data_IF_038740687657
#
_entry.id   IF_038740687657
#
_cell.length_a   1.000
_cell.length_b   1.000
_cell.length_c   1.000
_cell.angle_alpha   90.00
_cell.angle_beta   90.00
_cell.angle_gamma   90.00
#
_symmetry.space_group_name_H-M   'P 1'
#
loop_
_entity.id
_entity.type
_entity.pdbx_description
1 polymer ?
#
# COMPACT_ATOMS: atom_id res chain seq x y z
N UNK A 1 -37.70 -37.21 -61.77
CA UNK A 1 -38.58 -36.10 -60.14
C UNK A 1 -37.79 -36.92 -59.25
N UNK A 2 -36.34 -36.53 -59.00
CA UNK A 2 -36.03 -37.01 -57.86
C UNK A 2 -36.34 -36.12 -56.54
N UNK A 3 -36.35 -36.58 -55.57
CA UNK A 3 -36.82 -35.70 -54.51
C UNK A 3 -35.69 -35.82 -53.31
N UNK A 4 -34.93 -34.32 -52.95
CA UNK A 4 -33.71 -34.44 -52.17
C UNK A 4 -34.37 -34.33 -50.95
N UNK A 5 -33.85 -35.88 -50.13
CA UNK A 5 -34.04 -34.94 -48.52
C UNK A 5 -32.71 -34.67 -47.86
N UNK A 6 -33.92 -33.20 -47.38
CA UNK A 6 -32.85 -32.45 -46.77
C UNK A 6 -32.76 -32.94 -45.06
N UNK A 7 -31.50 -33.31 -44.43
CA UNK A 7 -31.32 -33.74 -43.13
C UNK A 7 -30.85 -32.73 -42.42
N UNK A 8 -31.71 -32.07 -41.22
CA UNK A 8 -31.22 -31.49 -40.55
C UNK A 8 -31.09 -31.60 -38.82
N UNK A 9 -29.51 -31.20 -39.05
CA UNK A 9 -29.07 -32.19 -38.10
C UNK A 9 -29.01 -30.94 -37.11
N UNK A 10 -29.91 -31.51 -35.42
CA UNK A 10 -29.91 -30.46 -34.80
C UNK A 10 -28.81 -30.52 -33.65
N UNK A 11 -27.74 -29.69 -33.45
CA UNK A 11 -26.12 -29.84 -32.93
C UNK A 11 -27.03 -29.05 -31.74
N UNK A 12 -26.87 -29.86 -30.66
CA UNK A 12 -27.23 -29.87 -29.10
C UNK A 12 -25.87 -28.91 -28.15
N UNK A 13 -26.00 -27.55 -28.45
CA UNK A 13 -24.81 -27.10 -27.39
C UNK A 13 -25.43 -27.87 -26.08
N UNK A 14 -24.46 -28.50 -25.77
CA UNK A 14 -24.33 -28.55 -24.26
C UNK A 14 -23.57 -27.60 -23.23
N UNK A 15 -24.41 -26.50 -22.73
CA UNK A 15 -24.08 -25.63 -21.57
C UNK A 15 -23.27 -26.16 -20.49
N UNK A 16 -21.98 -26.66 -20.98
CA UNK A 16 -21.00 -27.25 -19.57
C UNK A 16 -21.32 -25.69 -18.93
N UNK A 17 -22.25 -25.92 -17.55
CA UNK A 17 -22.13 -25.40 -16.47
C UNK A 17 -21.03 -25.79 -14.97
N UNK A 18 -19.79 -24.86 -15.77
CA UNK A 18 -18.94 -25.30 -14.45
C UNK A 18 -19.56 -24.83 -13.59
N UNK A 19 -20.04 -25.73 -12.89
CA UNK A 19 -19.88 -24.60 -11.33
C UNK A 19 -19.12 -25.07 -10.25
N UNK A 20 -18.05 -23.95 -10.64
CA UNK A 20 -16.94 -23.52 -9.95
C UNK A 20 -17.77 -23.73 -7.66
N UNK A 21 -17.35 -24.98 -7.61
CA UNK A 21 -17.06 -25.20 -6.17
C UNK A 21 -16.13 -23.65 -5.40
N UNK A 22 -17.35 -23.07 -4.68
CA UNK A 22 -16.52 -21.84 -4.30
C UNK A 22 -15.60 -22.53 -3.07
N UNK A 23 -14.46 -21.50 -3.04
CA UNK A 23 -13.02 -22.11 -2.00
C UNK A 23 -13.42 -22.42 -0.74
N UNK A 24 -13.61 -22.85 0.17
CA UNK A 24 -13.70 -22.58 1.36
C UNK A 24 -13.05 -23.37 2.21
N UNK A 25 -12.08 -22.36 3.15
CA UNK A 25 -11.19 -22.65 4.37
C UNK A 25 -11.68 -22.45 5.76
N UNK A 26 -11.61 -23.52 7.10
CA UNK A 26 -11.78 -23.18 8.11
C UNK A 26 -10.65 -23.17 8.81
N UNK A 27 -9.77 -22.29 9.41
CA UNK A 27 -9.06 -22.03 10.39
C UNK A 27 -9.06 -22.16 11.71
N UNK A 28 -8.83 -22.84 12.41
CA UNK A 28 -9.62 -23.87 13.71
C UNK A 28 -8.39 -23.38 14.68
N UNK A 29 -9.22 -22.94 15.58
CA UNK A 29 -8.85 -22.54 17.32
C UNK A 29 -7.27 -22.17 17.23
N UNK A 30 -7.24 -20.69 16.53
CA UNK A 30 -6.19 -19.74 16.70
C UNK A 30 -6.55 -18.86 17.64
N UNK A 31 -5.48 -17.73 18.00
CA UNK A 31 -5.64 -16.97 18.67
C UNK A 31 -5.38 -15.36 17.28
N UNK A 32 -6.49 -15.08 17.49
CA UNK A 32 -6.63 -13.72 16.35
C UNK A 32 -5.99 -12.55 17.11
N UNK A 33 -4.95 -11.97 16.40
CA UNK A 33 -4.34 -10.84 16.72
C UNK A 33 -5.36 -9.27 16.27
N UNK A 34 -5.65 -8.82 17.28
CA UNK A 34 -7.09 -7.49 17.05
C UNK A 34 -5.74 -6.52 16.77
N UNK A 35 -5.62 -6.33 15.99
CA UNK A 35 -4.43 -5.28 15.31
C UNK A 35 -4.87 -3.89 15.83
N UNK A 36 -6.44 -3.72 15.87
CA UNK A 36 -6.83 -2.64 15.98
C UNK A 36 -7.33 -1.81 17.17
N UNK A 37 -7.05 -2.84 18.01
CA UNK A 37 -6.86 -2.94 19.69
C UNK A 37 -6.11 -3.26 20.27
N UNK A 38 -4.83 -3.92 19.75
CA UNK A 38 -3.81 -4.09 19.99
C UNK A 38 -3.75 -5.38 21.64
N UNK A 39 -4.65 -6.36 20.93
CA UNK A 39 -4.97 -7.40 21.65
C UNK A 39 -5.16 -8.76 21.16
N UNK A 40 -5.32 -9.63 22.22
CA UNK A 40 -4.96 -11.72 21.56
C UNK A 40 -6.50 -11.85 21.66
N UNK A 41 -7.55 -12.19 20.82
CA UNK A 41 -8.58 -12.70 21.16
C UNK A 41 -8.60 -14.44 21.33
N UNK A 42 -8.27 -15.18 21.87
CA UNK A 42 -7.88 -16.50 21.77
C UNK A 42 -8.98 -17.57 21.66
N UNK A 43 -8.34 -18.72 21.01
CA UNK A 43 -9.31 -19.98 20.74
C UNK A 43 -10.33 -19.67 20.31
N UNK A 44 -10.41 -18.87 18.92
CA UNK A 44 -11.13 -18.76 17.89
C UNK A 44 -10.93 -19.79 16.46
N UNK A 45 -12.21 -19.53 15.93
CA UNK A 45 -12.52 -20.15 14.42
C UNK A 45 -13.17 -19.48 13.38
N UNK A 46 -12.43 -19.22 12.13
CA UNK A 46 -11.92 -18.31 11.58
C UNK A 46 -12.42 -18.82 9.59
N UNK A 47 -14.13 -18.89 9.21
CA UNK A 47 -13.97 -19.43 8.35
C UNK A 47 -14.31 -18.46 7.18
N UNK A 48 -13.95 -18.58 5.75
CA UNK A 48 -13.46 -18.34 4.59
C UNK A 48 -14.24 -18.94 3.64
N UNK A 49 -14.90 -18.13 2.71
CA UNK A 49 -15.79 -18.50 1.73
C UNK A 49 -15.18 -17.41 0.54
N UNK A 50 -14.54 -17.93 -0.73
CA UNK A 50 -14.33 -17.34 -1.65
C UNK A 50 -13.85 -15.82 -1.48
N UNK A 51 -12.66 -15.97 -0.77
CA UNK A 51 -11.96 -15.32 0.09
C UNK A 51 -12.17 -14.34 0.91
N UNK A 52 -13.47 -14.35 1.26
CA UNK A 52 -13.89 -13.44 2.59
C UNK A 52 -14.43 -14.11 3.54
N UNK A 53 -14.00 -13.66 4.38
CA UNK A 53 -13.98 -13.94 6.28
C UNK A 53 -15.86 -14.04 5.96
N UNK A 54 -16.42 -15.32 6.55
CA UNK A 54 -17.73 -14.94 6.68
C UNK A 54 -18.30 -15.54 7.99
N UNK A 55 -17.18 -16.10 8.87
CA UNK A 55 -17.37 -16.44 10.42
C UNK A 55 -16.20 -16.26 11.38
N UNK A 56 -16.62 -15.35 12.33
CA UNK A 56 -15.50 -15.46 13.72
C UNK A 56 -16.87 -16.24 14.66
N UNK A 57 -15.80 -17.32 15.09
CA UNK A 57 -16.81 -17.84 16.46
C UNK A 57 -15.74 -18.68 17.70
N UNK A 58 -16.12 -18.90 18.55
CA UNK A 58 -15.27 -19.29 20.01
C UNK A 58 -15.14 -20.86 19.19
N UNK A 59 -13.63 -21.50 19.27
CA UNK A 59 -13.54 -23.01 18.69
C UNK A 59 -14.29 -24.00 19.50
N UNK A 60 -14.91 -24.72 18.85
CA UNK A 60 -15.77 -25.79 19.84
C UNK A 60 -14.37 -27.17 19.83
N UNK A 61 -15.00 -27.75 21.16
CA UNK A 61 -14.10 -29.18 22.21
C UNK A 61 -13.11 -29.83 20.82
N UNK A 62 -14.01 -30.16 19.78
CA UNK A 62 -13.77 -31.22 18.81
C UNK A 62 -13.59 -30.73 17.58
N UNK A 63 -12.61 -30.32 16.44
CA UNK A 63 -11.73 -30.37 14.88
C UNK A 63 -13.08 -30.95 14.21
N UNK A 64 -13.29 -30.70 13.16
CA UNK A 64 -14.14 -31.31 11.82
C UNK A 64 -12.66 -31.33 10.86
N UNK A 65 -13.30 -32.63 10.17
CA UNK A 65 -12.40 -33.07 9.05
C UNK A 65 -12.17 -32.16 7.94
N UNK A 66 -12.79 -31.43 8.09
CA UNK A 66 -12.64 -30.16 7.04
C UNK A 66 -11.73 -28.45 7.54
N UNK A 67 -11.29 -28.70 8.58
CA UNK A 67 -11.07 -27.69 9.36
C UNK A 67 -9.38 -27.84 9.56
N UNK A 68 -8.58 -26.50 9.41
CA UNK A 68 -7.21 -26.54 9.20
C UNK A 68 -6.88 -26.13 10.70
N UNK A 69 -6.35 -27.00 11.62
CA UNK A 69 -5.53 -26.80 13.08
C UNK A 69 -4.61 -26.18 13.37
N UNK A 70 -5.03 -24.14 13.55
CA UNK A 70 -4.17 -23.80 14.20
C UNK A 70 -3.98 -23.85 16.12
N UNK A 71 -4.15 -24.72 16.52
CA UNK A 71 -4.15 -24.53 18.20
C UNK A 71 -2.73 -23.96 18.50
N UNK A 72 -3.14 -23.13 19.27
CA UNK A 72 -1.33 -21.94 20.09
C UNK A 72 -1.00 -21.18 18.84
N UNK A 73 -1.11 -21.18 17.51
CA UNK A 73 -0.65 -20.23 16.12
C UNK A 73 -1.44 -18.83 16.48
N UNK A 74 -1.08 -17.72 16.10
CA UNK A 74 -1.34 -16.48 16.25
C UNK A 74 -1.92 -16.27 14.89
N UNK A 75 -2.99 -15.51 14.61
CA UNK A 75 -3.78 -15.36 12.80
C UNK A 75 -3.78 -13.94 13.03
N UNK A 76 -3.52 -13.27 12.47
CA UNK A 76 -3.46 -11.63 11.36
C UNK A 76 -3.33 -11.09 10.34
N UNK A 77 -4.11 -10.54 9.68
CA UNK A 77 -4.26 -9.75 8.37
C UNK A 77 -2.69 -9.50 7.99
N UNK A 78 -2.65 -9.93 6.49
CA UNK A 78 -1.69 -9.81 5.92
C UNK A 78 -0.89 -8.22 6.02
N UNK A 79 0.65 -8.17 5.62
CA UNK A 79 1.09 -7.05 5.58
C UNK A 79 0.74 -5.92 4.36
N UNK A 80 0.75 -4.35 4.93
CA UNK A 80 0.81 -3.53 3.84
C UNK A 80 1.54 -2.51 3.55
N UNK A 81 2.52 -2.72 2.44
CA UNK A 81 3.30 -1.50 2.51
C UNK A 81 2.57 -1.02 1.97
N UNK A 82 2.83 0.54 2.23
CA UNK A 82 2.38 1.99 1.83
C UNK A 82 2.95 2.60 0.91
N UNK A 83 4.31 1.60 0.54
CA UNK A 83 5.27 2.89 -0.17
C UNK A 83 5.65 1.91 -1.45
N UNK A 84 5.93 1.83 -2.21
CA UNK A 84 6.17 0.85 -3.41
C UNK A 84 6.41 1.56 -4.81
N UNK A 85 7.26 1.59 -5.34
CA UNK A 85 7.09 1.92 -7.29
C UNK A 85 7.06 0.00 -7.99
N UNK A 86 5.97 -0.18 -7.63
CA UNK A 86 5.74 -1.53 -8.43
C UNK A 86 5.78 -1.31 -10.21
N UNK A 87 5.24 -0.23 -10.42
CA UNK A 87 5.50 0.09 -12.02
C UNK A 87 6.53 0.74 -12.69
N UNK A 88 7.90 0.39 -11.80
CA UNK A 88 9.37 0.96 -12.34
C UNK A 88 9.31 -0.15 -13.96
N UNK A 89 9.49 0.73 -14.79
CA UNK A 89 10.05 0.24 -16.41
C UNK A 89 10.86 -0.72 -16.88
N UNK A 90 12.02 -1.59 -15.93
CA UNK A 90 13.21 -2.11 -15.98
C UNK A 90 12.62 -3.37 -15.47
N UNK A 91 11.18 -3.37 -15.31
CA UNK A 91 11.09 -4.58 -14.64
C UNK A 91 10.84 -5.93 -15.94
N UNK A 92 11.58 -6.76 -16.08
CA UNK A 92 11.42 -8.19 -16.47
C UNK A 92 10.51 -8.82 -15.94
N UNK A 93 9.88 -9.93 -16.60
CA UNK A 93 9.27 -10.69 -16.05
C UNK A 93 9.63 -11.58 -14.72
N UNK A 94 11.27 -12.00 -14.72
CA UNK A 94 11.60 -13.13 -13.59
C UNK A 94 11.84 -11.94 -12.89
N UNK A 95 12.24 -10.47 -12.94
CA UNK A 95 12.31 -9.73 -12.01
C UNK A 95 10.54 -9.41 -11.25
N UNK A 96 9.91 -8.94 -11.93
CA UNK A 96 8.69 -9.32 -11.46
C UNK A 96 7.95 -10.30 -10.40
N UNK A 97 8.71 -11.50 -10.65
CA UNK A 97 8.28 -12.87 -10.13
C UNK A 97 9.27 -12.35 -8.78
N UNK A 98 10.31 -12.54 -8.62
CA UNK A 98 11.17 -12.22 -7.87
C UNK A 98 10.68 -10.96 -7.15
N UNK A 99 10.22 -9.55 -7.22
CA UNK A 99 9.47 -9.00 -6.39
C UNK A 99 8.66 -9.65 -5.47
N UNK A 100 7.47 -10.12 -6.47
CA UNK A 100 6.41 -10.82 -5.87
C UNK A 100 6.78 -11.65 -4.63
N UNK A 101 7.58 -13.09 -5.16
CA UNK A 101 8.16 -13.79 -3.98
C UNK A 101 8.61 -13.16 -3.00
N UNK A 102 9.45 -11.90 -2.57
CA UNK A 102 10.49 -11.33 -1.82
C UNK A 102 9.34 -10.59 -1.35
N UNK A 103 8.14 -10.20 -1.43
CA UNK A 103 7.38 -9.15 -1.12
C UNK A 103 6.38 -10.39 -0.07
N UNK A 104 5.87 -11.54 -0.54
CA UNK A 104 5.18 -12.80 -0.10
C UNK A 104 6.14 -13.79 1.20
N UNK A 105 7.35 -13.46 0.99
CA UNK A 105 8.11 -14.23 2.28
C UNK A 105 8.44 -13.10 3.23
N UNK A 106 8.07 -12.19 3.16
CA UNK A 106 8.24 -11.27 4.46
C UNK A 106 6.53 -10.75 4.75
N UNK A 107 5.66 -11.65 4.30
CA UNK A 107 4.05 -11.89 4.48
C UNK A 107 3.06 -10.19 4.14
N UNK A 108 3.90 -9.43 3.03
CA UNK A 108 3.15 -8.73 2.18
C UNK A 108 2.20 -9.34 1.47
N UNK A 109 1.09 -9.09 1.46
CA UNK A 109 -0.39 -9.44 0.55
C UNK A 109 -0.69 -8.12 -0.14
N UNK A 110 -0.36 -6.70 0.09
CA UNK A 110 -1.00 -5.59 -0.44
C UNK A 110 -0.09 -4.47 -0.76
N UNK A 111 0.30 -3.87 -1.98
CA UNK A 111 1.20 -2.63 -2.01
C UNK A 111 0.17 -1.63 -2.74
N UNK A 112 0.74 -0.20 -1.89
CA UNK A 112 0.70 0.84 -2.71
C UNK A 112 1.83 1.13 -3.58
N UNK A 113 1.43 1.21 -5.13
CA UNK A 113 2.76 2.12 -5.81
C UNK A 113 2.16 3.32 -5.78
N UNK A 114 3.41 4.22 -5.03
CA UNK A 114 3.35 5.14 -5.19
C UNK A 114 3.59 6.26 -6.21
N UNK A 115 3.32 5.96 -7.28
CA UNK A 115 3.57 6.31 -9.08
C UNK A 115 4.58 5.46 -9.80
N UNK A 116 4.43 5.27 -10.82
CA UNK A 116 4.61 4.30 -12.09
C UNK A 116 4.30 4.24 -13.26
N UNK A 117 4.37 3.50 -14.11
CA UNK A 117 3.83 3.02 -15.28
C UNK A 117 2.84 2.04 -14.83
N UNK A 118 0.91 1.81 -14.90
CA UNK A 118 0.54 1.20 -14.76
C UNK A 118 0.06 -0.04 -15.61
N UNK A 119 0.67 0.16 -16.81
CA UNK A 119 0.84 -0.69 -17.55
C UNK A 119 1.63 -1.88 -17.63
N UNK A 120 2.64 -1.77 -16.97
CA UNK A 120 3.01 -2.55 -15.50
C UNK A 120 2.66 -3.51 -15.15
N UNK A 121 1.64 -2.52 -14.20
CA UNK A 121 0.88 -2.94 -12.77
C UNK A 121 -0.29 -3.89 -13.95
N UNK A 122 -1.10 -3.27 -14.43
CA UNK A 122 -2.17 -4.43 -14.93
C UNK A 122 -1.13 -5.30 -15.88
N UNK A 123 -0.26 -5.88 -16.35
CA UNK A 123 0.00 -7.21 -16.62
C UNK A 123 0.91 -8.10 -15.70
N UNK A 124 0.93 -7.59 -14.60
CA UNK A 124 1.77 -8.13 -13.28
C UNK A 124 0.10 -9.01 -13.09
N UNK A 125 -0.95 -7.96 -12.48
CA UNK A 125 -1.91 -7.99 -11.87
C UNK A 125 -2.91 -9.59 -13.32
N UNK A 126 -2.30 -9.43 -14.50
CA UNK A 126 -2.94 -10.63 -14.97
C UNK A 126 -1.95 -11.90 -15.30
N UNK A 127 -0.97 -12.18 -14.81
CA UNK A 127 0.32 -13.04 -14.12
C UNK A 127 -0.91 -13.78 -12.91
N UNK A 128 -1.24 -12.28 -12.07
CA UNK A 128 -1.98 -13.14 -10.65
C UNK A 128 -2.95 -13.43 -11.14
N UNK A 129 -3.69 -12.67 -12.18
CA UNK A 129 -5.12 -13.62 -12.50
C UNK A 129 -5.07 -15.18 -12.98
N UNK A 130 -4.09 -14.77 -13.91
CA UNK A 130 -3.90 -16.75 -14.51
C UNK A 130 -2.89 -17.75 -13.59
N UNK A 131 -2.75 -17.47 -11.87
CA UNK A 131 -2.32 -18.09 -11.16
C UNK A 131 -0.81 -18.13 -11.90
N UNK A 132 0.03 -17.56 -12.47
CA UNK A 132 1.56 -17.77 -13.45
C UNK A 132 2.30 -16.79 -12.31
N UNK A 133 1.96 -16.14 -11.60
CA UNK A 133 2.84 -15.43 -9.99
C UNK A 133 1.28 -15.44 -8.91
N UNK A 134 2.08 -15.59 -8.17
CA UNK A 134 1.73 -15.52 -6.68
C UNK A 134 2.52 -14.43 -5.72
N UNK A 135 1.39 -12.85 -5.62
CA UNK A 135 1.79 -11.91 -4.82
C UNK A 135 1.01 -10.93 -4.59
N UNK A 136 1.42 -9.58 -3.84
CA UNK A 136 0.44 -8.54 -3.43
C UNK A 136 -0.36 -8.08 -4.42
N UNK A 137 -1.51 -8.04 -3.88
CA UNK A 137 -2.37 -7.38 -4.63
C UNK A 137 -1.66 -5.28 -4.59
N UNK A 138 -1.55 -4.85 -5.82
CA UNK A 138 -1.31 -3.91 -6.10
C UNK A 138 -2.22 -2.60 -6.24
N UNK A 139 -2.54 -1.40 -5.42
CA UNK A 139 -3.29 -0.23 -5.25
C UNK A 139 -2.97 0.86 -5.96
N UNK A 140 -2.63 1.49 -7.41
CA UNK A 140 -2.00 2.19 -8.05
C UNK A 140 -1.74 3.28 -7.93
N UNK A 141 -1.77 4.48 -8.34
CA UNK A 141 -1.53 5.95 -8.54
C UNK A 141 -1.31 6.53 -9.70
N UNK A 142 -2.05 7.36 -10.29
CA UNK A 142 -1.85 8.43 -11.07
C UNK A 142 -0.78 9.34 -10.82
N UNK A 143 0.84 9.80 -11.28
CA UNK A 143 1.37 10.27 -10.95
C UNK A 143 1.72 11.99 -11.17
N UNK A 144 1.33 13.47 -10.77
CA UNK A 144 1.22 14.01 -11.29
C UNK A 144 2.53 14.98 -10.17
N UNK A 145 2.85 16.17 -11.58
CA UNK A 145 4.20 16.99 -11.02
C UNK A 145 4.13 17.87 -12.09
N UNK A 146 4.69 19.28 -11.88
CA UNK A 146 5.10 20.47 -12.78
C UNK A 146 5.79 20.46 -13.47
N UNK A 147 6.32 21.40 -14.52
CA UNK A 147 6.89 21.67 -15.71
C UNK A 147 8.69 21.39 -15.37
N UNK A 148 9.29 21.69 -13.99
CA UNK A 148 10.93 21.26 -13.76
C UNK A 148 10.62 20.07 -13.41
N UNK A 149 10.01 18.88 -13.12
CA UNK A 149 10.28 17.14 -13.09
C UNK A 149 10.28 16.81 -14.45
N UNK A 150 9.16 17.10 -14.99
CA UNK A 150 9.54 16.40 -16.34
C UNK A 150 10.27 17.62 -18.19
N UNK A 151 10.50 18.79 -17.43
CA UNK A 151 10.85 19.78 -18.51
C UNK A 151 12.75 19.34 -18.59
N UNK A 152 13.48 19.27 -17.42
CA UNK A 152 14.81 19.24 -16.79
C UNK A 152 15.63 18.26 -17.82
N UNK A 153 15.11 17.39 -19.05
CA UNK A 153 15.69 16.85 -19.39
C UNK A 153 16.78 15.60 -18.92
N UNK A 154 16.58 15.38 -17.23
CA UNK A 154 17.78 14.70 -16.72
C UNK A 154 16.93 13.30 -16.21
N UNK A 155 15.69 14.00 -15.87
CA UNK A 155 14.84 12.98 -15.32
C UNK A 155 14.22 11.73 -15.98
N UNK A 156 15.05 10.74 -16.67
CA UNK A 156 14.74 9.93 -17.33
C UNK A 156 14.38 8.35 -15.96
N UNK A 157 14.45 8.53 -15.08
CA UNK A 157 13.83 7.79 -13.83
C UNK A 157 12.60 7.71 -13.98
N UNK A 158 11.77 8.51 -14.31
CA UNK A 158 10.01 8.28 -14.53
C UNK A 158 9.55 7.43 -15.02
N UNK A 159 11.01 6.56 -15.80
CA UNK A 159 9.93 5.17 -15.30
C UNK A 159 9.29 4.80 -16.53
N UNK A 160 9.52 4.33 -17.72
CA UNK A 160 8.29 4.35 -19.10
C UNK A 160 7.32 5.31 -19.48
N UNK A 161 7.90 6.41 -18.64
CA UNK A 161 7.03 7.40 -19.23
C UNK A 161 7.35 8.21 -20.38
N UNK A 162 7.00 7.36 -21.39
CA UNK A 162 7.05 7.67 -22.86
C UNK A 162 6.35 8.81 -23.20
N UNK A 163 4.95 8.88 -22.53
CA UNK A 163 3.86 9.96 -22.58
C UNK A 163 3.68 10.27 -21.01
N UNK A 164 3.99 11.68 -21.16
CA UNK A 164 3.40 12.96 -19.90
C UNK A 164 1.96 12.96 -20.95
N UNK A 165 0.92 13.38 -19.84
CA UNK A 165 -0.67 12.92 -19.99
C UNK A 165 -1.00 12.08 -20.52
N UNK A 166 -0.49 11.10 -19.71
CA UNK A 166 -0.59 9.56 -19.91
C UNK A 166 -2.16 9.58 -18.54
N UNK A 167 -3.31 8.27 -18.59
CA UNK A 167 -3.92 8.15 -17.26
C UNK A 167 -3.18 8.28 -16.23
N UNK A 168 -2.11 7.46 -15.99
CA UNK A 168 -1.34 7.26 -15.09
C UNK A 168 -0.13 8.67 -14.61
N UNK A 169 0.29 9.36 -15.48
CA UNK A 169 1.28 10.72 -15.54
C UNK A 169 0.86 11.47 -16.31
N UNK A 170 0.50 12.93 -15.17
CA UNK A 170 -0.01 14.42 -15.73
C UNK A 170 1.33 15.11 -15.44
N UNK A 171 1.67 16.31 -15.93
CA UNK A 171 2.37 17.11 -16.14
C UNK A 171 1.15 18.45 -15.43
N UNK A 172 1.20 19.42 -14.50
CA UNK A 172 0.09 20.17 -13.82
C UNK A 172 0.90 21.21 -13.86
N UNK A 173 -0.03 22.35 -14.43
CA UNK A 173 0.88 23.85 -14.24
C UNK A 173 -0.63 24.64 -13.20
N UNK A 174 0.21 25.67 -13.08
CA UNK A 174 -0.66 26.84 -12.58
C UNK A 174 -1.87 27.16 -13.38
N UNK A 175 -1.73 27.44 -14.71
CA UNK A 175 -2.74 27.63 -16.08
C UNK A 175 -3.54 26.22 -16.04
N UNK A 176 -3.62 25.17 -15.31
CA UNK A 176 -4.44 23.77 -15.73
C UNK A 176 -5.73 23.99 -15.68
N UNK A 177 -6.96 24.33 -16.09
CA UNK A 177 -8.28 24.73 -15.78
C UNK A 177 -8.91 23.32 -14.69
N UNK A 178 -10.08 23.44 -14.07
CA UNK A 178 -10.65 22.86 -13.17
C UNK A 178 -11.01 21.93 -14.29
N UNK A 179 -11.97 22.12 -15.24
CA UNK A 179 -12.38 20.80 -15.87
C UNK A 179 -11.39 20.71 -16.50
N UNK A 180 -10.26 20.75 -17.03
CA UNK A 180 -9.18 19.75 -16.98
C UNK A 180 -8.64 18.39 -16.20
N UNK A 181 -8.81 19.38 -15.18
CA UNK A 181 -7.96 18.82 -13.48
C UNK A 181 -8.94 17.18 -13.48
N UNK A 182 -10.64 18.00 -13.64
CA UNK A 182 -11.18 17.27 -12.80
C UNK A 182 -11.39 15.85 -14.24
N UNK A 183 -11.38 15.91 -15.81
CA UNK A 183 -11.28 14.95 -16.46
C UNK A 183 -10.64 14.45 -16.26
N UNK A 184 -8.85 14.25 -16.43
CA UNK A 184 -8.04 13.58 -16.12
C UNK A 184 -7.78 12.60 -15.05
N UNK A 185 -8.92 13.58 -13.60
CA UNK A 185 -8.92 12.32 -12.75
C UNK A 185 -9.96 11.85 -12.97
N UNK A 186 -10.55 11.66 -13.62
CA UNK A 186 -11.94 10.72 -14.00
C UNK A 186 -11.37 9.71 -15.47
N UNK A 187 -10.02 9.97 -15.82
CA UNK A 187 -9.91 9.61 -16.96
C UNK A 187 -8.43 8.49 -16.12
N UNK A 188 -7.58 8.95 -15.11
CA UNK A 188 -7.01 8.18 -13.87
C UNK A 188 -7.72 6.89 -13.00
N UNK A 189 -8.68 7.45 -12.19
CA UNK A 189 -9.79 6.21 -12.18
C UNK A 189 -10.37 5.34 -12.65
N UNK A 190 -10.91 5.52 -14.41
CA UNK A 190 -11.48 4.62 -15.31
C UNK A 190 -10.26 3.46 -15.79
N UNK A 191 -8.99 4.18 -15.73
CA UNK A 191 -7.61 2.95 -15.90
C UNK A 191 -7.48 2.58 -14.43
N UNK A 192 -7.93 2.83 -13.46
CA UNK A 192 -7.63 2.13 -12.36
C UNK A 192 -6.73 2.41 -11.38
N UNK A 193 -6.05 3.66 -11.35
CA UNK A 193 -5.73 4.40 -10.23
C UNK A 193 -6.79 4.77 -8.86
N UNK A 194 -6.34 4.74 -8.03
CA UNK A 194 -6.91 4.43 -6.43
C UNK A 194 -6.52 5.73 -5.94
N UNK A 195 -5.12 6.48 -6.30
CA UNK A 195 -4.86 7.71 -5.83
C UNK A 195 -4.34 8.43 -7.23
N UNK A 196 -3.85 9.63 -6.54
CA UNK A 196 -2.99 10.63 -7.22
C UNK A 196 -1.75 10.88 -6.38
N UNK A 197 -0.46 10.67 -7.10
CA UNK A 197 0.80 11.41 -6.64
C UNK A 197 1.00 12.20 -6.33
N UNK A 198 0.71 13.54 -6.13
CA UNK A 198 1.19 14.72 -6.46
C UNK A 198 2.57 14.71 -5.36
N UNK A 199 3.81 15.26 -6.58
CA UNK A 199 5.08 14.67 -6.54
C UNK A 199 5.93 15.88 -6.25
N UNK A 200 5.99 17.04 -7.22
CA UNK A 200 6.94 18.30 -7.09
C UNK A 200 6.41 19.20 -7.88
N UNK A 201 6.73 20.49 -8.14
CA UNK A 201 6.77 21.82 -8.36
C UNK A 201 4.88 21.98 -8.79
N UNK A 202 4.43 22.03 -7.77
CA UNK A 202 2.38 22.36 -7.63
C UNK A 202 2.02 22.93 -6.93
N UNK A 203 1.63 24.23 -7.24
CA UNK A 203 1.66 25.63 -6.26
C UNK A 203 0.27 25.03 -5.28
N UNK A 204 0.39 25.44 -4.17
CA UNK A 204 -0.70 25.45 -3.06
C UNK A 204 -2.07 25.77 -3.74
N UNK A 205 -2.13 27.19 -4.51
CA UNK A 205 -3.30 26.98 -5.19
C UNK A 205 -3.95 26.05 -6.00
N UNK A 206 -3.00 25.44 -6.88
CA UNK A 206 -3.29 23.87 -7.31
C UNK A 206 -3.70 23.13 -6.33
N UNK A 207 -3.01 22.53 -5.50
CA UNK A 207 -3.42 21.89 -4.67
C UNK A 207 -4.59 21.77 -4.14
N UNK A 208 -5.28 23.42 -3.79
CA UNK A 208 -6.92 23.34 -3.39
C UNK A 208 -8.16 23.19 -4.44
N UNK A 209 -7.24 23.65 -5.76
CA UNK A 209 -8.11 22.63 -6.93
C UNK A 209 -8.32 21.35 -7.15
N UNK A 210 -7.20 20.59 -6.84
CA UNK A 210 -7.17 19.17 -7.37
C UNK A 210 -7.69 18.22 -5.99
N UNK A 211 -7.09 18.37 -4.45
CA UNK A 211 -7.76 18.06 -3.72
C UNK A 211 -9.35 17.60 -3.39
N UNK A 212 -10.46 18.98 -3.43
CA UNK A 212 -11.51 18.70 -3.71
C UNK A 212 -11.94 17.50 -4.82
N UNK A 213 -11.47 17.90 -6.08
CA UNK A 213 -11.75 16.73 -7.06
C UNK A 213 -10.98 15.52 -6.76
N UNK A 214 -10.20 14.96 -6.10
CA UNK A 214 -10.07 13.85 -5.65
C UNK A 214 -11.01 13.39 -4.34
N UNK A 215 -11.42 14.35 -3.66
CA UNK A 215 -12.53 13.94 -2.69
C UNK A 215 -13.87 13.38 -3.79
N UNK A 216 -14.15 14.39 -4.16
CA UNK A 216 -15.37 14.52 -5.06
C UNK A 216 -15.79 12.88 -6.19
N UNK A 217 -14.36 12.60 -6.51
CA UNK A 217 -14.58 11.36 -7.67
C UNK A 217 -14.19 10.12 -6.79
N UNK A 218 -13.55 10.19 -4.93
CA UNK A 218 -13.20 8.85 -4.51
C UNK A 218 -11.84 8.34 -4.95
N UNK A 219 -11.12 9.57 -5.30
CA UNK A 219 -9.93 8.87 -5.46
C UNK A 219 -8.67 9.97 -4.47
N UNK A 220 -7.78 9.15 -3.99
CA UNK A 220 -6.97 9.42 -2.71
C UNK A 220 -6.07 10.05 -3.22
N UNK A 221 -5.92 11.74 -2.89
CA UNK A 221 -4.62 12.29 -2.74
C UNK A 221 -3.53 12.22 -1.82
N UNK A 222 -2.52 11.69 -2.13
CA UNK A 222 -1.11 11.49 -1.89
C UNK A 222 -0.20 12.63 -2.35
N UNK A 223 0.93 12.49 -1.51
CA UNK A 223 1.64 13.49 -2.15
C UNK A 223 3.07 13.30 -0.96
N UNK A 224 4.09 13.90 -1.42
CA UNK A 224 5.30 14.45 -0.77
C UNK A 224 4.79 15.07 0.73
N UNK A 225 5.26 15.31 1.35
CA UNK A 225 5.66 15.70 2.51
C UNK A 225 5.97 17.70 2.16
N UNK A 226 6.51 17.89 1.23
CA UNK A 226 6.51 19.26 0.69
C UNK A 226 6.49 18.75 -1.02
N UNK A 227 6.09 19.77 -1.88
CA UNK A 227 5.72 19.65 -2.70
C UNK A 227 6.43 20.86 -3.78
N UNK A 228 7.09 22.21 -3.37
CA UNK A 228 7.80 22.96 -3.58
C UNK A 228 6.46 23.82 -5.13
N UNK A 229 6.45 24.60 -5.30
CA UNK A 229 6.48 25.62 -4.41
C UNK A 229 5.51 25.73 -3.43
N UNK A 230 4.76 24.32 -3.20
CA UNK A 230 3.76 24.31 -1.78
C UNK A 230 4.75 23.71 -1.07
N UNK A 231 4.88 24.46 0.42
CA UNK A 231 4.91 24.06 1.99
C UNK A 231 4.64 22.78 2.18
N UNK A 232 4.90 21.89 3.13
CA UNK A 232 4.94 20.86 4.13
C UNK A 232 2.89 21.11 4.59
N UNK A 233 3.73 22.65 5.34
CA UNK A 233 1.84 23.14 6.05
C UNK A 233 1.08 23.11 4.67
N UNK A 234 0.93 23.87 3.66
CA UNK A 234 0.44 24.26 2.58
C UNK A 234 -0.15 22.85 1.95
N UNK A 235 0.47 21.47 2.23
CA UNK A 235 0.67 20.11 1.41
C UNK A 235 -0.66 20.02 2.71
N UNK A 236 -0.24 19.88 4.23
CA UNK A 236 -1.26 19.81 4.58
C UNK A 236 -2.72 20.20 5.11
N UNK A 237 -2.40 21.58 4.54
CA UNK A 237 -4.01 23.11 4.73
C UNK A 237 -4.63 22.20 3.37
N UNK A 238 -3.63 21.70 2.33
CA UNK A 238 -5.21 21.59 1.27
C UNK A 238 -5.77 20.54 1.30
N UNK A 239 -6.01 19.34 1.91
CA UNK A 239 -6.03 18.36 2.69
C UNK A 239 -5.04 17.14 1.98
N UNK A 240 -4.53 17.08 1.64
CA UNK A 240 -3.75 15.92 1.42
C UNK A 240 -3.74 14.72 2.34
N UNK A 241 -3.98 13.49 1.80
CA UNK A 241 -4.48 12.93 3.46
C UNK A 241 -3.16 11.59 3.92
N UNK A 242 -2.40 11.32 2.44
CA UNK A 242 -1.18 10.85 3.24
C UNK A 242 0.08 11.94 2.25
N UNK A 243 1.24 11.85 3.02
CA UNK A 243 2.37 12.45 3.25
C UNK A 243 3.20 11.56 2.74
N UNK A 244 4.14 11.58 2.14
CA UNK A 244 5.15 10.81 2.01
C UNK A 244 6.81 11.52 2.50
N UNK A 245 7.81 10.65 3.32
CA UNK A 245 9.15 11.15 3.30
C UNK A 245 9.61 12.54 4.18
N UNK A 246 9.34 12.04 5.52
CA UNK A 246 9.91 12.63 7.12
C UNK A 246 10.28 13.82 6.29
N UNK A 247 11.39 13.37 5.83
CA UNK A 247 12.94 14.44 5.77
C UNK A 247 12.55 15.97 5.22
N UNK A 248 11.65 15.66 4.14
CA UNK A 248 10.93 17.02 3.10
C UNK A 248 9.98 17.86 3.70
N UNK A 249 9.49 17.43 5.41
CA UNK A 249 9.47 18.96 6.57
C UNK A 249 9.65 20.41 6.68
N UNK A 250 11.23 19.82 6.47
CA UNK A 250 12.02 21.16 6.75
C UNK A 250 12.08 22.13 5.53
N UNK A 251 11.34 21.71 4.01
CA UNK A 251 11.24 22.25 3.12
C UNK A 251 12.72 22.38 2.18
N UNK A 252 13.03 21.18 2.28
CA UNK A 252 14.85 20.98 1.74
C UNK A 252 14.45 20.21 0.76
N UNK A 253 14.63 20.81 -0.93
CA UNK A 253 14.90 19.77 -2.11
C UNK A 253 16.42 19.46 -2.46
N UNK A 254 15.89 17.96 -2.25
CA UNK A 254 17.20 17.35 -2.13
C UNK A 254 18.02 16.53 -1.24
N UNK A 255 18.98 15.44 -1.28
CA UNK A 255 19.43 14.63 -0.79
C UNK A 255 21.22 15.60 -0.46
N UNK A 256 21.30 16.97 0.28
CA UNK A 256 22.41 17.49 0.20
C UNK A 256 23.29 17.09 1.72
N UNK A 257 25.21 16.88 1.09
CA UNK A 257 25.93 16.94 2.31
C UNK A 257 25.66 17.94 3.29
N UNK A 258 24.67 19.38 3.71
CA UNK A 258 24.45 20.03 4.32
C UNK A 258 23.56 19.65 5.01
N UNK A 259 22.61 18.50 4.97
CA UNK A 259 21.89 17.81 5.87
C UNK A 259 22.10 17.30 7.17
N UNK A 260 23.72 16.24 7.04
CA UNK A 260 24.10 15.76 7.70
C UNK A 260 24.94 16.24 9.25
N UNK A 261 24.65 17.58 9.11
CA UNK A 261 25.45 18.71 9.97
C UNK A 261 24.75 19.80 10.80
N UNK A 262 23.26 19.45 10.12
CA UNK A 262 22.95 21.00 10.80
C UNK A 262 22.02 20.63 12.29
N UNK A 263 22.89 21.84 13.25
CA UNK A 263 21.63 21.87 13.99
C UNK A 263 20.60 23.04 13.98
N UNK A 264 18.91 22.57 14.72
CA UNK A 264 17.85 22.84 13.82
C UNK A 264 17.79 24.33 15.14
N UNK A 265 17.27 25.45 14.45
CA UNK A 265 16.84 26.27 15.33
C UNK A 265 15.98 26.28 16.21
N UNK A 266 15.16 26.70 17.42
CA UNK A 266 14.11 26.75 17.80
C UNK A 266 13.09 27.17 17.08
N UNK A 267 12.64 28.05 15.84
CA UNK A 267 12.11 28.59 15.07
C UNK A 267 11.76 27.21 14.68
N UNK A 268 12.39 26.46 13.50
CA UNK A 268 12.41 25.04 12.95
C UNK A 268 11.79 23.74 13.52
N UNK A 269 12.09 23.74 14.99
CA UNK A 269 11.32 22.87 15.87
C UNK A 269 9.94 23.27 15.82
N UNK A 270 9.38 24.86 16.25
CA UNK A 270 8.23 25.00 16.79
C UNK A 270 7.57 24.70 15.20
N UNK A 271 8.17 24.92 14.38
CA UNK A 271 7.57 25.47 12.81
C UNK A 271 6.84 23.38 12.50
N UNK A 272 7.89 22.82 12.52
CA UNK A 272 7.43 21.41 12.85
C UNK A 272 6.53 20.85 14.00
N UNK A 273 6.29 20.86 15.28
CA UNK A 273 5.22 21.03 16.05
C UNK A 273 3.70 21.80 15.54
N UNK A 274 4.06 22.67 14.70
CA UNK A 274 2.77 23.05 14.18
C UNK A 274 2.45 22.65 12.95
N UNK A 275 2.90 21.84 12.07
CA UNK A 275 2.70 20.67 11.12
C UNK A 275 2.09 19.61 11.78
N UNK A 276 2.83 19.07 12.58
CA UNK A 276 2.24 17.82 13.38
C UNK A 276 1.03 17.67 13.91
N UNK A 277 0.90 18.96 14.44
CA UNK A 277 -0.70 19.45 15.12
C UNK A 277 -1.24 19.59 13.99
N UNK A 278 -1.15 20.17 13.11
CA UNK A 278 -2.23 20.08 12.48
C UNK A 278 -2.30 18.77 11.26
N UNK A 279 -1.52 18.25 11.51
CA UNK A 279 -1.46 16.77 11.03
C UNK A 279 -2.84 16.05 11.78
N UNK A 280 -2.21 15.92 12.82
CA UNK A 280 -3.00 15.15 14.18
C UNK A 280 -4.45 16.12 14.07
N UNK A 281 -4.57 16.88 13.73
CA UNK A 281 -5.63 17.81 13.88
C UNK A 281 -7.01 17.45 12.50
N UNK A 282 -6.42 17.11 11.52
CA UNK A 282 -7.20 16.75 9.97
C UNK A 282 -6.96 15.08 9.93
N UNK A 283 -6.32 14.34 11.05
CA UNK A 283 -5.93 13.14 10.59
C UNK A 283 -5.40 12.61 9.40
N UNK A 284 -4.33 13.74 8.86
CA UNK A 284 -3.38 13.56 7.71
C UNK A 284 -2.44 12.27 8.14
N UNK A 285 -1.55 11.01 7.13
CA UNK A 285 -1.49 10.05 7.69
C UNK A 285 -0.33 10.75 7.18
N UNK A 286 0.81 10.54 7.68
CA UNK A 286 2.24 10.33 7.42
C UNK A 286 3.07 8.62 7.14
N UNK A 287 3.48 8.82 5.94
CA UNK A 287 3.92 7.83 5.24
C UNK A 287 5.75 7.96 5.35
N UNK A 288 6.48 7.70 6.57
CA UNK A 288 7.78 8.16 7.04
C UNK A 288 8.54 7.35 6.19
N UNK A 289 8.87 6.55 5.46
CA UNK A 289 9.56 5.85 4.82
C UNK A 289 11.17 5.94 5.26
N UNK A 290 11.30 5.11 6.54
CA UNK A 290 12.31 5.26 7.39
C UNK A 290 13.99 4.39 6.51
N UNK A 291 13.19 3.48 6.20
CA UNK A 291 14.57 2.23 5.47
C UNK A 291 15.13 3.04 4.17
N UNK A 292 14.52 3.99 3.47
CA UNK A 292 15.44 4.23 2.34
C UNK A 292 15.94 6.09 2.97
N UNK A 293 15.42 6.28 3.90
CA UNK A 293 16.15 7.53 4.91
C UNK A 293 17.33 6.87 5.53
N UNK A 294 17.38 5.91 6.10
CA UNK A 294 18.54 5.69 6.96
C UNK A 294 19.33 4.99 5.87
N UNK A 295 19.05 4.39 5.04
CA UNK A 295 20.08 3.59 3.47
C UNK A 295 20.86 5.28 2.85
N UNK A 296 20.28 6.65 3.17
CA UNK A 296 20.95 7.31 2.72
C UNK A 296 21.64 8.21 3.72
N UNK A 297 21.62 7.95 4.58
CA UNK A 297 22.13 8.21 6.34
C UNK A 297 21.60 9.85 6.49
N UNK A 298 20.41 9.69 6.46
CA UNK A 298 19.07 10.50 6.93
C UNK A 298 18.23 10.27 8.39
N UNK A 299 19.47 9.70 9.12
CA UNK A 299 18.78 9.55 10.91
C UNK A 299 17.93 10.47 11.48
N UNK A 300 18.12 11.90 10.83
CA UNK A 300 17.31 12.80 11.42
C UNK A 300 15.70 12.51 11.75
N UNK A 301 15.43 11.62 9.92
CA UNK A 301 13.96 11.19 9.77
C UNK A 301 13.33 10.29 10.80
N UNK A 302 14.47 9.50 11.09
CA UNK A 302 13.77 8.44 12.51
C UNK A 302 13.24 9.57 13.97
N UNK A 303 13.72 10.60 14.09
CA UNK A 303 13.58 11.44 14.79
C UNK A 303 12.03 12.26 14.79
N UNK A 304 12.22 12.58 13.11
CA UNK A 304 10.81 13.48 13.11
C UNK A 304 9.71 12.73 13.18
N UNK A 305 9.84 10.95 12.51
CA UNK A 305 8.48 10.25 12.63
C UNK A 305 8.22 10.39 14.40
N UNK A 306 9.62 10.08 15.43
CA UNK A 306 8.80 9.94 16.52
C UNK A 306 7.97 11.12 16.99
N UNK A 307 8.47 12.70 16.71
CA UNK A 307 7.95 13.81 17.15
C UNK A 307 6.49 13.53 16.44
N UNK A 308 6.57 13.38 15.17
CA UNK A 308 5.26 13.15 14.47
C UNK A 308 4.24 12.28 15.50
N UNK A 309 4.66 11.13 15.67
CA UNK A 309 3.90 9.90 16.27
C UNK A 309 3.32 10.45 17.81
N UNK A 310 4.75 11.17 18.83
CA UNK A 310 4.01 11.85 19.66
C UNK A 310 2.90 12.77 19.55
N UNK A 311 2.88 13.80 18.68
CA UNK A 311 2.07 14.27 18.34
C UNK A 311 0.61 13.81 18.13
N UNK A 312 0.43 12.87 17.94
CA UNK A 312 -0.74 11.60 17.86
C UNK A 312 -0.72 11.80 15.70
N UNK A 313 0.02 12.27 15.05
CA UNK A 313 -0.24 11.60 13.54
C UNK A 313 0.11 10.25 13.54
N UNK A 314 -1.03 9.83 12.76
CA UNK A 314 -0.81 8.37 12.32
C UNK A 314 0.17 8.18 11.42
N UNK A 315 1.00 7.12 11.35
CA UNK A 315 2.14 6.74 10.51
C UNK A 315 1.68 5.19 10.25
N UNK A 316 2.42 5.03 8.66
CA UNK A 316 1.80 4.30 7.84
C UNK A 316 3.47 3.38 7.63
N UNK A 317 3.36 2.21 7.34
CA UNK A 317 4.49 1.81 7.10
C UNK A 317 4.64 1.63 5.68
N UNK A 318 5.65 2.39 5.53
CA UNK A 318 5.82 2.26 3.66
C UNK A 318 7.90 2.49 3.62
N UNK A 319 7.77 1.48 2.66
CA UNK A 319 9.42 0.82 2.81
C UNK A 319 10.19 2.12 1.48
N UNK A 320 9.37 2.85 0.50
CA UNK A 320 9.96 3.60 -1.06
C UNK A 320 11.15 2.55 -1.19
N UNK A 321 10.82 1.30 -0.98
CA UNK A 321 12.44 0.64 -1.54
C UNK A 321 12.06 0.55 -2.92
N UNK A 322 13.38 1.07 -3.77
CA UNK A 322 13.45 1.22 -5.87
C UNK A 322 14.46 0.10 -5.69
N UNK A 323 14.53 -0.92 -6.27
CA UNK A 323 15.57 -1.83 -6.34
C UNK A 323 15.81 -1.57 -7.93
N UNK A 324 17.55 -1.46 -7.73
CA UNK A 324 18.47 -1.26 -8.71
C UNK A 324 18.86 -2.82 -9.22
N UNK A 325 19.22 -2.73 -10.70
CA UNK A 325 19.16 -4.08 -11.11
C UNK A 325 20.80 -4.77 -10.87
N UNK A 326 20.90 -5.82 -10.35
CA UNK A 326 21.54 -6.56 -9.78
C UNK A 326 22.07 -7.09 -8.41
N UNK A 327 21.31 -6.04 -7.63
CA UNK A 327 20.61 -6.66 -6.14
C UNK A 327 19.97 -7.88 -6.32
N UNK A 328 19.74 -8.71 -5.95
CA UNK A 328 18.21 -10.24 -5.37
C UNK A 328 17.78 -9.22 -4.51
N UNK A 329 16.26 -9.26 -5.00
CA UNK A 329 15.06 -8.20 -4.52
C UNK A 329 15.25 -9.18 -2.93
N UNK A 330 15.29 -8.60 -2.18
CA UNK A 330 14.88 -8.90 -1.10
C UNK A 330 13.94 -7.54 0.13
N UNK A 331 12.45 -8.01 0.41
CA UNK A 331 11.38 -7.14 0.58
C UNK A 331 12.15 -6.72 1.79
N UNK A 332 12.19 -5.32 1.86
CA UNK A 332 13.03 -4.44 3.03
C UNK A 332 11.88 -4.05 4.24
N UNK A 333 10.51 -4.65 4.01
CA UNK A 333 9.61 -4.27 4.64
C UNK A 333 9.66 -4.56 6.02
N UNK A 334 10.40 -5.81 6.40
CA UNK A 334 10.08 -6.26 7.95
C UNK A 334 11.15 -5.31 8.65
N UNK A 335 12.29 -4.77 7.93
CA UNK A 335 13.04 -3.95 8.54
C UNK A 335 12.27 -2.87 8.50
N UNK A 336 11.48 -2.08 7.47
CA UNK A 336 10.93 -0.98 7.39
C UNK A 336 10.01 -1.05 9.21
N UNK A 337 9.68 -2.10 9.69
CA UNK A 337 8.75 -2.38 10.93
C UNK A 337 9.97 -2.53 12.15
N UNK A 338 11.11 -2.95 11.87
CA UNK A 338 11.79 -2.72 12.70
C UNK A 338 12.36 -1.57 13.16
N UNK A 339 12.61 -1.01 12.38
CA UNK A 339 12.92 0.90 12.14
C UNK A 339 12.15 1.61 13.01
N UNK A 340 10.67 1.38 12.62
CA UNK A 340 9.45 2.42 13.37
C UNK A 340 9.29 1.89 15.21
N UNK A 341 10.17 0.48 15.40
CA UNK A 341 10.15 0.18 17.09
C UNK A 341 11.12 0.85 17.72
N UNK A 342 12.77 0.75 16.90
CA UNK A 342 14.04 0.56 17.42
C UNK A 342 14.47 2.30 17.48
N UNK A 343 13.93 2.72 16.16
CA UNK A 343 14.44 4.43 15.92
C UNK A 343 13.46 5.32 16.18
N UNK A 344 12.40 4.59 15.88
CA UNK A 344 11.42 6.20 15.78
C UNK A 344 10.33 5.40 17.33
N UNK A 345 10.59 4.86 18.48
CA UNK A 345 9.99 4.41 19.37
C UNK A 345 8.72 4.65 19.09
N UNK A 346 8.30 3.65 18.54
CA UNK A 346 6.98 3.58 18.31
C UNK A 346 6.24 2.39 19.18
N UNK A 347 5.65 1.99 19.72
CA UNK A 347 4.89 0.93 20.26
C UNK A 347 4.27 -0.47 18.99
N UNK A 348 4.75 -1.84 19.59
CA UNK A 348 4.40 -2.38 18.63
C UNK A 348 3.11 -2.60 18.34
N UNK A 349 2.41 -2.41 18.92
CA UNK A 349 1.11 -2.51 18.45
C UNK A 349 0.56 -1.56 17.54
N UNK A 350 1.25 -0.09 17.76
CA UNK A 350 1.16 1.00 16.55
C UNK A 350 1.60 0.56 15.24
N UNK A 351 2.99 0.09 15.13
CA UNK A 351 3.61 -0.51 14.27
C UNK A 351 2.56 -1.56 13.37
N UNK A 352 1.88 -2.80 14.17
CA UNK A 352 1.00 -3.27 13.59
C UNK A 352 0.40 -2.72 12.66
N UNK A 353 -0.54 -1.44 13.46
CA UNK A 353 -1.61 -0.92 12.92
C UNK A 353 -0.73 -0.11 11.42
N UNK A 354 -0.06 0.52 11.84
CA UNK A 354 0.91 1.51 10.46
C UNK A 354 0.90 0.22 9.62
N UNK A 355 1.47 -1.02 9.82
CA UNK A 355 1.59 -2.39 8.85
C UNK A 355 0.33 -2.75 8.43
N UNK A 356 -1.12 -2.70 8.81
CA UNK A 356 -2.26 -3.16 7.97
C UNK A 356 -3.67 -2.17 7.94
N UNK A 357 -3.88 -1.91 9.32
CA UNK A 357 -5.25 -0.89 9.19
C UNK A 357 -4.71 0.78 8.75
N UNK A 358 -3.55 1.16 8.87
CA UNK A 358 -3.20 2.58 8.38
C UNK A 358 -3.24 2.66 7.20
N UNK A 359 -2.72 1.42 6.23
CA UNK A 359 -2.05 0.99 4.74
C UNK A 359 -3.27 0.71 4.41
N UNK A 360 -4.68 0.09 4.73
CA UNK A 360 -5.42 -0.05 4.14
C UNK A 360 -6.65 1.06 4.16
N UNK A 361 -6.51 2.12 5.31
CA UNK A 361 -7.15 3.41 4.80
C UNK A 361 -6.50 4.29 3.82
N UNK A 362 -5.36 3.93 3.77
CA UNK A 362 -4.92 4.96 2.80
C UNK A 362 -5.05 4.67 1.28
N UNK A 363 -5.24 3.01 1.06
CA UNK A 363 -5.76 2.48 -0.23
C UNK A 363 -7.54 2.73 -0.54
N UNK A 364 -8.33 3.28 0.62
CA UNK A 364 -9.20 3.38 0.48
C UNK A 364 -9.93 1.61 1.23
N UNK A 365 -9.39 1.14 1.23
CA UNK A 365 -9.85 -0.40 2.05
C UNK A 365 -10.29 -0.52 3.44
N UNK A 366 -10.09 0.49 4.21
CA UNK A 366 -10.39 0.62 5.77
C UNK A 366 -11.66 -0.67 6.21
N UNK A 367 -11.39 -1.42 6.63
CA UNK A 367 -12.23 -2.50 7.38
C UNK A 367 -12.48 -3.40 6.07
N UNK A 368 -11.70 -3.57 5.05
CA UNK A 368 -11.97 -4.76 4.37
C UNK A 368 -10.65 -5.43 4.34
N UNK A 369 -9.57 -4.71 3.97
CA UNK A 369 -8.12 -5.17 4.43
C UNK A 369 -7.80 -4.68 5.32
N UNK A 370 -6.38 -5.75 6.34
CA UNK A 370 -5.55 -5.07 7.50
C UNK A 370 -6.37 -5.65 8.65
N UNK A 371 -7.68 -5.98 8.69
CA UNK A 371 -8.16 -6.36 9.65
C UNK A 371 -8.99 -8.16 9.91
N UNK A 372 -9.50 -8.35 11.04
CA UNK A 372 -9.88 -9.95 10.90
C UNK A 372 -11.47 -9.65 11.29
N UNK A 373 -12.56 -9.17 10.48
CA UNK A 373 -13.76 -9.59 10.60
C UNK A 373 -14.31 -9.93 9.87
N UNK A 374 -15.70 -10.09 10.02
CA UNK A 374 -16.90 -10.81 8.85
C UNK A 374 -16.87 -9.55 8.17
N UNK A 375 -16.80 -9.97 6.45
CA UNK A 375 -16.96 -9.67 5.35
C UNK A 375 -15.42 -9.01 4.46
N UNK A 376 -14.65 -8.72 5.87
CA UNK A 376 -13.17 -8.24 5.09
C UNK A 376 -12.58 -9.65 4.49
N UNK A 377 -11.72 -9.20 3.36
CA UNK A 377 -11.26 -10.38 2.56
C UNK A 377 -9.79 -10.96 3.41
N UNK A 378 -9.21 -12.36 3.05
CA UNK A 378 -8.98 -13.70 4.25
C UNK A 378 -7.81 -13.10 3.54
N UNK A 379 -7.08 -11.87 3.42
CA UNK A 379 -5.07 -12.06 3.30
C UNK A 379 -4.79 -12.44 4.79
N UNK A 380 -4.59 -13.35 5.07
CA UNK A 380 -4.36 -13.94 6.14
C UNK A 380 -2.69 -14.51 6.63
N UNK A 381 -2.09 -14.34 7.96
CA UNK A 381 -0.70 -14.53 8.23
C UNK A 381 -1.24 -15.43 9.56
N UNK A 382 -0.71 -16.62 9.29
CA UNK A 382 -0.19 -17.41 10.46
C UNK A 382 1.19 -17.51 11.38
N UNK A 383 0.99 -17.19 12.70
CA UNK A 383 2.53 -17.17 13.19
C UNK A 383 2.26 -17.92 14.30
N UNK A 384 3.74 -18.52 14.88
CA UNK A 384 4.07 -19.39 15.43
C UNK A 384 4.00 -18.70 17.14
N UNK A 385 4.04 -17.75 17.31
CA UNK A 385 4.46 -16.22 18.32
C UNK A 385 3.72 -15.17 18.43
N UNK A 386 3.61 -14.55 19.49
CA UNK A 386 2.56 -13.84 19.51
C UNK A 386 3.53 -12.58 19.01
N UNK A 387 2.63 -11.69 18.16
CA UNK A 387 3.50 -10.68 17.02
C UNK A 387 3.42 -8.92 18.07
N UNK A 388 2.73 -8.98 19.17
CA UNK A 388 2.20 -8.12 20.14
C UNK A 388 3.48 -7.99 20.93
N UNK A 389 4.36 -8.84 21.22
CA UNK A 389 5.21 -9.31 22.00
C UNK A 389 6.38 -9.04 21.42
N UNK A 390 7.09 -9.44 20.23
CA UNK A 390 7.62 -9.33 19.46
C UNK A 390 7.57 -9.32 18.03
N UNK A 391 8.00 -8.53 17.07
CA UNK A 391 7.99 -8.65 15.88
C UNK A 391 8.27 -9.50 15.39
N UNK A 392 9.78 -9.99 15.81
CA UNK A 392 10.52 -11.65 15.55
C UNK A 392 9.45 -12.51 14.92
N UNK A 393 8.05 -12.61 15.88
CA UNK A 393 6.93 -13.30 15.19
C UNK A 393 6.56 -12.83 13.77
N UNK A 394 6.55 -12.26 12.96
CA UNK A 394 6.55 -11.72 11.60
C UNK A 394 7.66 -12.70 10.85
N UNK A 395 8.55 -13.28 11.44
CA UNK A 395 9.88 -14.43 10.59
C UNK A 395 9.36 -15.62 10.90
N UNK A 396 8.69 -15.76 11.85
CA UNK A 396 8.20 -17.39 12.28
C UNK A 396 6.92 -18.24 11.48
N UNK A 397 6.46 -17.05 10.61
CA UNK A 397 5.64 -17.56 9.53
C UNK A 397 4.86 -19.06 9.45
N UNK A 398 3.89 -20.12 9.71
CA UNK A 398 3.65 -20.75 9.71
C UNK A 398 2.77 -20.96 8.16
N UNK A 399 1.92 -20.14 8.20
CA UNK A 399 1.38 -20.30 6.79
C UNK A 399 0.88 -18.91 6.38
N UNK A 400 0.65 -18.65 4.84
CA UNK A 400 0.13 -17.25 4.53
C UNK A 400 -1.24 -17.69 3.18
N UNK A 401 -1.94 -17.03 3.46
CA UNK A 401 -3.51 -16.89 2.54
C UNK A 401 -3.41 -15.68 2.00
N UNK A 402 -3.51 -16.03 0.60
CA UNK A 402 -4.08 -14.89 -0.45
C UNK A 402 -5.79 -15.12 -0.86
N UNK A 403 -6.49 -13.98 -0.61
CA UNK A 403 -8.03 -14.74 -0.93
C UNK A 403 -8.18 -15.95 -0.49
N UNK A 404 -8.20 -16.27 0.59
CA UNK A 404 -8.49 -17.50 1.66
C UNK A 404 -7.84 -18.45 1.03
N UNK A 405 -6.65 -18.46 -0.11
CA UNK A 405 -5.68 -19.53 -0.55
C UNK A 405 -4.89 -19.73 0.42
N UNK A 406 -4.15 -21.02 0.80
CA UNK A 406 -2.91 -20.92 1.33
C UNK A 406 -1.72 -20.92 0.27
N UNK A 407 -0.56 -20.16 0.37
CA UNK A 407 0.17 -20.09 -1.09
C UNK A 407 1.32 -20.70 -0.02
N UNK A 408 2.03 -22.09 -1.11
CA UNK A 408 2.55 -22.99 -0.44
C UNK A 408 3.69 -22.68 -1.04
#
# INVERSE_FOLDING_TARGET
MVMKKTIILTALLGALVLVSYGQSVTLYNTNIVDVEKGKIIPGMTVSVKDGIITKIAKAKKKIKRNQTDYTGAYLMPGLIDSHTHWGNFTITPEYMRDMADSYIADGVTTVRDAGGDVRIVKRYEAKLDSGNIVGPSVYTSSFWAGPKYYGGGTRQDTRGFETVNAPWSQEITDSTSVEHLEKIIIEAKEYGCTGLKLYNDISYDMLKKIVPLCHKHGVKPWGHFAIFPATAMDVVKAGVETVSHTYLIDGMEGFTSEFKAKRFSQAEIERRDSIFGEMARRGTILDATIKICMTNNMEFAARYTNEAYRAGVKIAAGTDWVHTEGDRMKSAFLDELDLLVDSCDMSIPDVLRAATTVGAEIIGQAGRLGVIRKGAEADLLVLKSNPLESLKALRQRIALYLDGKEVK
#
